data_IF_033743470618
#
_entry.id   IF_033743470618
#
_cell.length_a   1.000
_cell.length_b   1.000
_cell.length_c   1.000
_cell.angle_alpha   90.00
_cell.angle_beta   90.00
_cell.angle_gamma   90.00
#
_symmetry.space_group_name_H-M   'P 1'
#
loop_
_entity.id
_entity.type
_entity.pdbx_description
1 polymer ?
#
# COMPACT_ATOMS: atom_id res chain seq x y z
N UNK A 1 -4.56 7.65 -27.45
CA UNK A 1 -4.90 7.27 -25.89
C UNK A 1 -4.67 8.05 -24.74
N UNK A 2 -5.31 8.57 -24.16
CA UNK A 2 -4.86 9.95 -22.94
C UNK A 2 -6.24 10.16 -22.35
N UNK A 3 -6.97 9.17 -21.67
CA UNK A 3 -8.13 9.66 -20.72
C UNK A 3 -8.15 8.59 -20.14
N UNK A 4 -7.44 7.67 -19.64
CA UNK A 4 -7.32 6.82 -18.47
C UNK A 4 -6.56 7.25 -17.09
N UNK A 5 -5.87 8.40 -17.18
CA UNK A 5 -5.24 8.78 -16.41
C UNK A 5 -5.04 10.08 -15.19
N UNK A 6 -6.62 10.29 -14.81
CA UNK A 6 -7.16 11.19 -14.09
C UNK A 6 -7.87 10.49 -13.06
N UNK A 7 -8.75 9.58 -13.17
CA UNK A 7 -9.12 8.26 -12.10
C UNK A 7 -8.38 7.70 -10.99
N UNK A 8 -6.80 7.27 -11.09
CA UNK A 8 -5.94 7.10 -9.63
C UNK A 8 -5.45 7.99 -9.33
N UNK A 9 -5.61 9.34 -9.43
CA UNK A 9 -5.51 10.33 -8.55
C UNK A 9 -6.39 10.94 -7.90
N UNK A 10 -7.81 10.71 -8.55
CA UNK A 10 -8.74 10.96 -7.89
C UNK A 10 -9.05 10.39 -6.51
N UNK A 11 -8.59 8.48 -6.71
CA UNK A 11 -9.04 7.78 -5.44
C UNK A 11 -7.91 7.96 -4.51
N UNK A 12 -6.94 8.40 -4.47
CA UNK A 12 -6.03 8.70 -3.65
C UNK A 12 -6.23 9.97 -2.87
N UNK A 13 -7.56 11.39 -3.53
CA UNK A 13 -7.43 12.49 -2.56
C UNK A 13 -9.63 11.90 -2.52
N UNK A 14 -10.29 11.22 -3.07
CA UNK A 14 -11.39 10.90 -2.46
C UNK A 14 -11.99 10.01 -1.48
N UNK A 15 -10.40 9.52 -0.84
CA UNK A 15 -10.84 8.95 0.54
C UNK A 15 -10.35 9.60 1.72
N UNK A 16 -10.55 10.77 1.48
CA UNK A 16 -10.18 11.99 2.53
C UNK A 16 -11.46 12.17 3.25
N UNK A 17 -12.63 11.29 3.50
CA UNK A 17 -13.74 11.07 4.41
C UNK A 17 -12.70 11.67 5.57
N UNK A 18 -13.41 12.80 6.70
CA UNK A 18 -13.10 13.32 7.91
C UNK A 18 -12.59 11.55 8.82
N UNK A 19 -11.57 12.38 9.83
CA UNK A 19 -10.99 11.22 10.70
C UNK A 19 -12.24 11.03 11.70
N UNK A 20 -12.90 9.73 12.04
CA UNK A 20 -13.82 9.43 13.42
C UNK A 20 -12.67 9.94 14.52
N UNK A 21 -13.20 9.93 15.09
CA UNK A 21 -12.71 10.30 16.73
C UNK A 21 -11.39 9.32 17.07
N UNK A 22 -10.99 9.69 17.82
CA UNK A 22 -9.71 9.33 18.43
C UNK A 22 -9.58 8.84 19.77
N UNK A 23 -11.15 8.15 19.75
CA UNK A 23 -11.36 7.01 21.56
C UNK A 23 -11.73 5.40 20.80
N UNK A 24 -11.86 5.31 19.81
CA UNK A 24 -11.60 3.84 19.19
C UNK A 24 -10.33 3.35 18.72
N UNK A 25 -9.87 2.21 19.84
CA UNK A 25 -8.34 1.39 20.12
C UNK A 25 -8.59 0.41 18.51
N UNK A 26 -7.98 1.53 17.48
CA UNK A 26 -7.63 0.87 16.17
C UNK A 26 -6.66 -0.31 16.31
N UNK A 27 -7.29 -1.48 16.04
CA UNK A 27 -5.93 -2.57 15.85
C UNK A 27 -4.56 -2.12 15.43
N UNK A 28 -4.75 -1.36 14.26
CA UNK A 28 -3.65 -1.09 13.85
C UNK A 28 -2.56 -0.16 14.55
N UNK A 29 -2.74 0.16 15.86
CA UNK A 29 -2.22 0.84 16.92
C UNK A 29 -0.41 -0.43 17.35
N UNK A 30 -1.05 -1.43 17.08
CA UNK A 30 -0.07 -2.51 17.59
C UNK A 30 1.03 -2.57 16.42
N UNK A 31 0.81 -2.28 14.94
CA UNK A 31 1.36 -2.54 14.05
C UNK A 31 2.87 -1.53 13.95
N UNK A 32 3.75 -2.27 14.41
CA UNK A 32 5.35 -1.41 13.75
C UNK A 32 5.99 -2.06 12.75
N UNK A 33 5.68 -0.66 11.92
CA UNK A 33 6.00 -1.21 10.47
C UNK A 33 7.43 -1.51 10.33
N UNK A 34 8.47 -0.51 10.85
CA UNK A 34 9.73 -0.57 10.94
C UNK A 34 10.20 -1.68 11.38
N UNK A 35 11.00 -2.75 10.82
CA UNK A 35 12.10 -4.03 11.15
C UNK A 35 13.62 -2.77 11.54
N UNK A 36 13.93 -3.77 12.46
CA UNK A 36 15.39 -3.20 12.11
C UNK A 36 16.44 -2.93 10.85
N UNK A 37 15.89 -4.07 10.14
CA UNK A 37 16.11 -4.81 8.86
C UNK A 37 16.25 -3.11 7.86
N UNK A 38 14.88 -2.53 7.64
CA UNK A 38 14.52 -1.46 6.66
C UNK A 38 15.23 -0.30 5.96
N UNK A 39 16.39 -0.23 6.71
CA UNK A 39 17.43 0.45 5.98
C UNK A 39 18.42 -0.02 5.03
N UNK A 40 18.59 -1.44 5.50
CA UNK A 40 19.59 -2.04 4.46
C UNK A 40 18.69 -2.56 3.55
N UNK A 41 17.36 -2.31 3.21
CA UNK A 41 16.70 -2.56 2.15
C UNK A 41 16.33 -1.73 1.47
N UNK A 42 16.30 -0.44 1.32
CA UNK A 42 16.46 0.72 0.75
C UNK A 42 18.18 0.95 0.49
N UNK A 43 18.87 0.48 1.02
CA UNK A 43 20.25 0.51 0.47
C UNK A 43 20.11 -0.53 -0.72
N UNK A 44 19.62 -1.52 -0.83
CA UNK A 44 19.83 -2.38 -2.13
C UNK A 44 18.57 -1.93 -3.09
N UNK A 45 17.50 -0.62 -2.84
CA UNK A 45 17.17 -0.02 -3.91
C UNK A 45 18.02 0.79 -4.67
N UNK A 46 18.17 0.51 -6.09
CA UNK A 46 18.83 1.36 -6.90
C UNK A 46 19.26 2.76 -7.19
N UNK A 47 18.14 3.26 -7.15
CA UNK A 47 18.11 4.51 -6.99
C UNK A 47 17.50 5.22 -5.60
N UNK A 48 17.84 6.78 -5.30
CA UNK A 48 17.71 7.70 -4.28
C UNK A 48 16.88 8.76 -4.89
N UNK A 49 16.27 9.59 -4.46
CA UNK A 49 15.50 10.64 -4.60
C UNK A 49 15.83 12.12 -3.88
N UNK A 50 16.26 12.83 -4.57
CA UNK A 50 16.32 14.17 -4.17
C UNK A 50 16.07 15.83 -4.95
N UNK A 51 15.92 17.09 -4.44
CA UNK A 51 15.37 17.67 -4.88
C UNK A 51 16.66 18.19 -5.56
N UNK A 52 16.58 19.05 -6.76
CA UNK A 52 16.94 19.96 -7.63
C UNK A 52 17.64 21.02 -6.50
N UNK A 53 18.66 21.38 -6.13
CA UNK A 53 19.23 22.75 -5.28
C UNK A 53 18.63 24.37 -5.62
N UNK A 54 18.73 24.04 -7.41
CA UNK A 54 18.24 25.25 -8.12
C UNK A 54 16.74 25.02 -8.06
N UNK A 55 16.11 24.19 -8.53
CA UNK A 55 15.05 23.75 -8.26
C UNK A 55 13.73 22.86 -7.22
N UNK A 56 13.87 23.54 -5.90
CA UNK A 56 13.53 22.75 -4.50
C UNK A 56 12.22 22.13 -4.83
N UNK A 57 11.04 22.41 -5.95
CA UNK A 57 10.20 21.73 -6.24
C UNK A 57 10.08 20.90 -7.41
N UNK A 58 11.18 20.22 -7.94
CA UNK A 58 11.55 19.35 -8.63
C UNK A 58 12.56 18.20 -7.93
N UNK A 59 12.31 17.45 -8.57
CA UNK A 59 12.71 15.70 -8.15
C UNK A 59 13.82 14.98 -8.58
N UNK A 60 14.97 15.03 -8.44
CA UNK A 60 16.26 14.27 -9.49
C UNK A 60 16.15 12.86 -8.51
N UNK A 61 16.69 11.64 -9.62
CA UNK A 61 17.27 10.17 -9.60
C UNK A 61 18.64 10.87 -9.48
N UNK A 62 18.90 10.01 -8.46
CA UNK A 62 20.37 9.92 -8.31
C UNK A 62 20.99 7.99 -8.13
N UNK A 63 22.03 7.90 -8.13
CA UNK A 63 22.34 6.60 -8.02
C UNK A 63 22.45 6.20 -6.38
N UNK A 64 21.66 5.05 -5.93
CA UNK A 64 21.56 5.11 -4.14
C UNK A 64 23.19 4.80 -4.01
N UNK A 65 24.17 4.53 -4.41
CA UNK A 65 25.68 4.19 -3.96
C UNK A 65 26.50 5.53 -3.96
N UNK A 66 25.65 6.28 -4.42
CA UNK A 66 26.59 7.27 -4.53
C UNK A 66 25.99 8.82 -3.74
N UNK A 67 24.76 8.35 -2.53
CA UNK A 67 24.17 9.52 -1.37
C UNK A 67 25.29 9.17 -0.48
N UNK A 68 25.33 10.20 0.40
CA UNK A 68 25.77 10.56 1.59
C UNK A 68 24.63 10.20 2.50
N UNK A 69 24.42 9.11 3.11
CA UNK A 69 23.55 8.80 3.56
C UNK A 69 22.99 9.76 4.90
N UNK A 70 23.77 10.73 5.23
CA UNK A 70 23.15 11.58 6.26
C UNK A 70 21.96 12.74 5.78
N UNK A 71 21.80 13.10 4.69
CA UNK A 71 20.77 13.50 4.38
C UNK A 71 19.16 12.79 3.56
N UNK A 72 19.80 11.56 3.52
CA UNK A 72 18.75 10.44 3.16
C UNK A 72 18.14 9.80 4.08
N UNK A 73 16.86 9.17 3.69
CA UNK A 73 15.42 8.42 5.13
C UNK A 73 15.18 7.04 4.16
N UNK A 74 15.45 5.70 4.50
CA UNK A 74 14.69 4.81 4.07
C UNK A 74 13.39 4.90 4.22
N UNK A 75 12.54 5.13 2.79
CA UNK A 75 11.50 5.42 2.39
C UNK A 75 10.28 4.78 2.31
N UNK A 76 9.36 4.07 2.55
CA UNK A 76 8.45 3.42 2.11
C UNK A 76 7.46 4.26 0.86
N UNK A 77 7.63 3.84 -0.29
CA UNK A 77 6.87 4.55 -1.12
C UNK A 77 5.28 4.08 -0.82
N UNK A 78 4.95 3.35 -0.60
CA UNK A 78 3.81 2.57 0.20
C UNK A 78 3.53 2.89 1.55
N UNK A 79 2.64 4.13 1.85
CA UNK A 79 2.82 4.47 3.43
C UNK A 79 1.64 3.19 4.10
N UNK A 80 2.13 3.30 5.80
CA UNK A 80 1.45 2.63 6.46
C UNK A 80 0.07 3.09 6.73
N UNK A 81 0.71 4.46 6.90
CA UNK A 81 -0.49 5.77 7.50
C UNK A 81 -1.87 5.55 5.95
N UNK A 82 -1.40 5.02 4.71
CA UNK A 82 -2.63 4.49 3.59
C UNK A 82 -3.31 3.66 4.08
N UNK A 83 -2.95 2.55 4.51
CA UNK A 83 -3.38 1.06 4.97
C UNK A 83 -4.38 1.31 6.18
N UNK A 84 -3.95 2.31 7.16
CA UNK A 84 -4.77 2.66 8.33
C UNK A 84 -5.79 3.70 7.89
N UNK A 85 -5.72 4.62 7.27
CA UNK A 85 -6.93 5.32 6.61
C UNK A 85 -8.18 4.90 5.66
N UNK A 86 -7.67 3.94 4.45
CA UNK A 86 -8.27 2.76 4.43
C UNK A 86 -9.21 2.10 5.29
N UNK A 87 -8.74 1.28 6.42
CA UNK A 87 -9.26 0.87 7.15
C UNK A 87 -10.66 2.07 7.97
N UNK A 88 -9.70 2.86 8.83
CA UNK A 88 -10.47 3.26 9.28
C UNK A 88 -11.80 4.41 8.08
N UNK A 89 -11.86 4.24 7.41
CA UNK A 89 -13.22 4.63 6.15
C UNK A 89 -14.15 3.77 6.23
N UNK A 90 -13.82 2.41 6.29
CA UNK A 90 -14.83 1.31 6.71
C UNK A 90 -15.90 1.38 7.45
N UNK A 91 -16.65 0.73 7.35
CA UNK A 91 -18.02 0.57 8.20
C UNK A 91 -17.53 0.12 9.32
N UNK A 92 -18.10 0.21 10.92
CA UNK A 92 -17.48 -0.42 11.76
C UNK A 92 -17.17 -2.18 11.88
N UNK A 93 -18.08 -2.55 11.32
CA UNK A 93 -18.62 -3.96 11.45
C UNK A 93 -17.64 -5.00 10.56
N UNK A 94 -17.01 -3.74 9.49
CA UNK A 94 -16.06 -4.09 8.64
C UNK A 94 -14.89 -4.46 9.18
N UNK A 95 -14.39 -2.70 9.89
CA UNK A 95 -13.33 -2.74 10.95
C UNK A 95 -13.26 -3.73 12.06
N UNK A 96 -14.19 -4.07 12.83
CA UNK A 96 -13.94 -5.29 13.80
C UNK A 96 -13.87 -6.53 13.05
N UNK A 97 -14.37 -7.07 12.01
CA UNK A 97 -13.98 -8.30 11.34
C UNK A 97 -12.77 -8.22 10.92
N UNK A 98 -12.12 -7.08 10.28
CA UNK A 98 -10.78 -7.28 9.68
C UNK A 98 -9.87 -7.27 10.68
N UNK A 99 -10.10 -6.60 11.50
CA UNK A 99 -9.64 -6.47 13.05
C UNK A 99 -9.04 -8.07 13.61
N UNK A 100 -10.49 -8.72 14.18
CA UNK A 100 -10.35 -10.01 14.27
C UNK A 100 -9.49 -10.79 13.45
N UNK A 101 -9.65 -10.94 12.04
CA UNK A 101 -8.99 -11.44 11.29
C UNK A 101 -7.53 -10.81 11.49
N UNK A 102 -7.26 -10.00 11.15
CA UNK A 102 -5.56 -9.69 11.74
C UNK A 102 -4.98 -10.55 13.09
N UNK A 103 -5.63 -10.17 13.80
CA UNK A 103 -5.20 -10.67 15.22
C UNK A 103 -5.42 -12.50 14.96
N UNK A 104 -6.35 -13.35 15.12
CA UNK A 104 -6.42 -14.69 14.89
C UNK A 104 -5.96 -15.25 14.06
N UNK A 105 -4.72 -14.54 12.78
CA UNK A 105 -4.10 -15.43 11.78
C UNK A 105 -2.53 -14.83 11.86
N UNK A 106 -2.34 -13.80 12.77
CA UNK A 106 -1.17 -12.87 13.23
C UNK A 106 -0.63 -12.52 11.60
N UNK A 107 -1.91 -11.63 11.00
CA UNK A 107 -1.47 -11.32 9.54
C UNK A 107 -0.48 -9.85 9.56
N UNK A 108 -0.12 -9.17 11.08
CA UNK A 108 1.03 -8.46 11.32
C UNK A 108 2.32 -9.01 10.90
N UNK A 109 2.59 -9.87 10.64
CA UNK A 109 4.12 -10.63 10.05
C UNK A 109 4.13 -9.91 8.69
N UNK A 110 2.86 -10.66 8.21
CA UNK A 110 3.06 -10.60 6.71
C UNK A 110 3.01 -9.41 6.35
N UNK A 111 2.19 -8.58 6.81
CA UNK A 111 1.82 -7.19 6.18
C UNK A 111 3.38 -5.94 6.62
N UNK A 112 4.17 -6.90 7.71
CA UNK A 112 5.07 -6.14 8.28
C UNK A 112 6.46 -6.83 7.59
N UNK A 113 6.39 -7.91 6.62
CA UNK A 113 7.37 -8.17 5.39
C UNK A 113 7.14 -7.14 3.83
N UNK A 114 5.79 -7.34 3.63
CA UNK A 114 5.48 -6.83 2.80
C UNK A 114 5.86 -5.10 2.91
N UNK A 115 5.61 -4.33 3.70
CA UNK A 115 5.84 -3.07 4.09
C UNK A 115 7.63 -2.80 3.54
N UNK A 116 8.19 -3.94 4.69
CA UNK A 116 9.09 -3.44 4.69
C UNK A 116 10.41 -4.45 3.23
N UNK A 117 9.66 -4.47 2.04
CA UNK A 117 9.96 -5.67 1.15
C UNK A 117 10.75 -4.62 0.36
N UNK A 118 12.01 -5.03 -0.64
CA UNK A 118 12.51 -3.99 -1.84
C UNK A 118 12.29 -3.96 -2.57
N UNK A 119 10.30 -3.79 -3.07
CA UNK A 119 9.77 -3.17 -3.47
C UNK A 119 9.44 -2.68 -3.19
N UNK A 120 9.39 -1.96 -1.21
CA UNK A 120 8.68 -0.98 -1.10
C UNK A 120 9.77 0.17 -0.84
N UNK A 121 10.59 -0.33 -0.35
CA UNK A 121 11.55 0.38 -0.05
C UNK A 121 12.32 1.39 -0.92
N UNK A 122 12.90 2.68 -0.73
CA UNK A 122 13.76 3.55 -1.36
C UNK A 122 14.36 4.52 -0.18
N UNK A 123 15.62 5.12 -1.25
CA UNK A 123 16.11 6.79 -0.13
C UNK A 123 15.79 7.55 -0.67
N UNK A 124 14.96 8.98 0.08
CA UNK A 124 14.52 9.66 0.08
C UNK A 124 14.92 10.87 0.97
N UNK A 125 15.23 11.81 0.33
CA UNK A 125 15.76 13.19 0.74
C UNK A 125 14.99 13.16 2.57
N UNK A 126 15.11 13.79 3.38
CA UNK A 126 14.72 14.28 4.72
C UNK A 126 13.08 14.89 4.38
N UNK A 127 13.37 15.69 4.16
CA UNK A 127 12.89 16.68 3.70
C UNK A 127 11.27 16.95 3.24
N UNK A 128 12.06 15.93 1.84
CA UNK A 128 10.57 15.32 0.81
C UNK A 128 9.86 14.07 1.53
N UNK A 129 10.86 13.15 2.48
CA UNK A 129 10.01 12.29 3.03
C UNK A 129 9.24 12.74 4.07
N UNK A 130 9.89 13.97 5.28
CA UNK A 130 8.89 14.52 6.17
C UNK A 130 7.77 14.84 5.19
N UNK A 131 7.35 15.20 4.15
CA UNK A 131 6.63 16.10 3.16
C UNK A 131 5.79 15.01 3.24
N UNK A 132 6.17 13.78 2.46
CA UNK A 132 5.15 13.17 1.57
C UNK A 132 4.49 12.08 2.78
N UNK A 133 5.36 12.28 4.21
CA UNK A 133 4.15 11.75 5.82
C UNK A 133 2.90 12.41 6.27
N UNK A 134 3.42 13.73 5.95
CA UNK A 134 2.14 14.74 6.16
C UNK A 134 1.07 15.05 5.35
N UNK A 135 1.29 14.80 3.75
CA UNK A 135 0.92 14.42 2.46
C UNK A 135 -0.25 13.05 3.00
N UNK A 136 0.39 12.17 3.71
CA UNK A 136 -0.37 10.80 3.50
C UNK A 136 -1.01 10.60 5.33
N UNK A 137 -0.61 11.94 6.04
CA UNK A 137 -1.10 11.63 7.06
C UNK A 137 -2.43 12.99 6.67
N UNK A 138 -2.70 13.26 5.84
CA UNK A 138 -3.62 14.21 5.86
C UNK A 138 -3.70 15.71 6.45
N UNK A 139 -2.53 16.28 6.91
CA UNK A 139 -2.35 17.11 7.85
C UNK A 139 -1.61 18.76 6.97
N UNK A 140 -2.19 19.30 6.94
CA UNK A 140 -1.73 20.62 6.48
C UNK A 140 -0.49 21.53 7.16
N UNK A 141 0.17 22.31 6.74
CA UNK A 141 1.46 22.65 7.13
C UNK A 141 2.81 22.17 6.69
N UNK A 142 3.45 21.67 5.67
CA UNK A 142 4.32 21.73 4.83
C UNK A 142 4.71 23.15 4.06
N UNK A 143 6.44 22.90 3.78
CA UNK A 143 6.63 23.85 3.22
C UNK A 143 6.09 23.65 1.78
N UNK A 144 5.71 24.63 0.83
CA UNK A 144 4.87 24.66 -0.56
C UNK A 144 6.00 23.70 -1.96
N UNK A 145 7.41 23.95 -1.03
CA UNK A 145 8.22 23.72 -2.15
C UNK A 145 8.32 21.98 -1.90
N UNK A 146 8.75 21.69 -0.44
CA UNK A 146 8.92 19.90 -0.49
C UNK A 146 7.41 19.57 -0.84
N UNK A 147 6.21 20.12 -0.64
CA UNK A 147 5.19 19.69 -1.03
C UNK A 147 5.05 18.88 -2.20
N UNK A 148 5.50 19.89 -3.21
CA UNK A 148 5.57 19.99 -4.95
C UNK A 148 6.54 18.87 -5.46
N UNK A 149 7.83 19.07 -4.57
CA UNK A 149 8.63 18.02 -4.26
C UNK A 149 8.25 16.50 -4.23
N UNK A 150 7.54 16.54 -2.95
CA UNK A 150 7.03 15.10 -2.54
C UNK A 150 5.83 14.48 -3.98
N UNK A 151 4.86 15.25 -4.04
CA UNK A 151 4.23 15.04 -5.48
C UNK A 151 4.52 14.88 -6.99
N UNK A 152 6.14 15.43 -6.78
CA UNK A 152 7.03 15.06 -8.09
C UNK A 152 7.29 13.61 -7.93
N UNK A 153 8.37 13.53 -6.52
CA UNK A 153 8.71 12.12 -6.46
C UNK A 153 7.84 10.75 -6.47
N UNK A 154 6.40 11.37 -6.24
CA UNK A 154 5.18 10.14 -6.74
C UNK A 154 4.72 9.78 -8.35
N UNK A 155 5.71 10.32 -9.37
CA UNK A 155 5.20 10.47 -10.61
C UNK A 155 6.44 9.67 -11.08
N UNK A 156 7.50 9.52 -10.98
CA UNK A 156 8.69 8.41 -10.83
C UNK A 156 7.98 7.55 -11.30
N UNK A 157 8.47 6.65 -12.56
CA UNK A 157 8.40 5.36 -13.06
C UNK A 157 8.05 4.17 -11.85
N UNK A 158 9.31 4.27 -11.43
CA UNK A 158 9.32 3.26 -10.46
C UNK A 158 9.17 3.15 -9.19
N UNK A 159 8.56 4.17 -8.87
CA UNK A 159 8.30 5.14 -7.51
C UNK A 159 6.75 4.40 -7.83
N UNK A 160 6.39 4.96 -9.02
CA UNK A 160 4.09 4.40 -9.23
C UNK A 160 4.36 2.51 -9.19
N UNK A 161 5.62 2.17 -9.90
CA UNK A 161 5.26 0.42 -10.44
C UNK A 161 5.63 0.34 -8.97
N UNK A 162 6.38 0.41 -7.97
CA UNK A 162 6.29 0.02 -6.47
C UNK A 162 5.72 -0.01 -5.75
N UNK A 163 4.72 1.48 -5.91
CA UNK A 163 3.68 1.48 -4.82
C UNK A 163 2.33 0.80 -5.81
N UNK A 164 1.67 0.16 -7.19
CA UNK A 164 1.40 -0.46 -7.38
C UNK A 164 1.27 -2.05 -7.32
N UNK A 165 2.88 -2.40 -7.23
CA UNK A 165 3.40 -3.88 -6.77
C UNK A 165 3.00 -4.04 -5.42
N UNK A 166 3.43 -2.92 -4.17
CA UNK A 166 3.05 -3.01 -2.94
C UNK A 166 1.75 -3.60 -2.43
N UNK A 167 0.39 -2.87 -3.32
CA UNK A 167 -0.58 -2.49 -3.13
C UNK A 167 -1.11 -3.96 -3.24
N UNK A 168 -0.79 -4.60 -4.98
CA UNK A 168 -1.35 -5.96 -4.96
C UNK A 168 -0.37 -6.62 -4.33
N UNK A 169 0.56 -7.07 -3.54
CA UNK A 169 0.99 -7.96 -2.68
C UNK A 169 -0.21 -7.58 -0.78
N UNK A 170 -0.18 -6.34 -0.85
CA UNK A 170 -0.86 -5.99 0.22
C UNK A 170 -2.22 -6.79 0.06
N UNK A 171 -2.95 -6.82 -1.23
CA UNK A 171 -4.29 -7.22 -1.20
C UNK A 171 -4.36 -8.92 -1.30
N UNK A 172 -3.53 -9.09 -1.61
CA UNK A 172 -3.20 -10.83 -2.14
C UNK A 172 -3.08 -11.49 -0.63
N UNK A 173 -2.19 -10.79 0.27
CA UNK A 173 -1.68 -11.28 1.54
C UNK A 173 -3.43 -11.33 2.48
N UNK A 174 -3.89 -10.38 2.37
CA UNK A 174 -5.76 -10.44 3.00
C UNK A 174 -6.52 -10.90 2.24
N UNK A 175 -6.72 -11.24 0.86
CA UNK A 175 -7.52 -12.48 0.02
C UNK A 175 -7.00 -13.89 0.64
N UNK A 176 -5.48 -14.05 0.64
CA UNK A 176 -5.00 -16.11 0.82
C UNK A 176 -5.61 -15.66 2.56
N UNK A 177 -5.16 -14.79 3.58
CA UNK A 177 -5.99 -15.12 4.45
C UNK A 177 -6.93 -15.16 4.80
N UNK A 178 -7.73 -14.42 4.60
CA UNK A 178 -9.43 -14.90 4.16
C UNK A 178 -9.82 -16.00 3.68
N UNK A 179 -9.09 -16.59 2.98
CA UNK A 179 -9.08 -17.58 2.07
C UNK A 179 -8.49 -19.12 3.03
N UNK A 180 -7.67 -18.80 3.59
CA UNK A 180 -7.07 -19.95 4.87
C UNK A 180 -7.90 -20.23 5.33
N UNK A 181 -9.11 -19.64 6.01
CA UNK A 181 -10.01 -19.46 6.59
C UNK A 181 -10.76 -20.48 5.90
N UNK A 182 -11.32 -20.30 5.26
CA UNK A 182 -12.72 -21.46 3.99
C UNK A 182 -11.95 -22.71 3.84
N UNK A 183 -10.30 -22.65 4.13
CA UNK A 183 -9.98 -23.91 4.15
C UNK A 183 -9.91 -24.83 5.44
N UNK A 184 -9.59 -24.24 6.53
CA UNK A 184 -9.42 -24.40 7.85
C UNK A 184 -11.28 -24.66 8.75
N UNK A 185 -11.82 -24.09 8.02
CA UNK A 185 -13.58 -24.11 9.21
C UNK A 185 -14.23 -24.73 8.04
N UNK A 186 -13.35 -25.77 6.87
CA UNK A 186 -14.23 -27.13 6.56
C UNK A 186 -13.86 -27.96 7.49
N UNK A 187 -15.13 -28.85 8.08
CA UNK A 187 -14.94 -29.82 9.10
C UNK A 187 -14.80 -31.20 7.75
N UNK A 188 -13.74 -31.81 8.37
CA UNK A 188 -13.32 -33.23 7.41
C UNK A 188 -14.35 -33.48 6.97
N UNK A 189 -14.32 -34.18 5.83
CA UNK A 189 -15.55 -35.00 5.14
C UNK A 189 -15.62 -36.26 5.60
N UNK A 190 -16.20 -36.19 6.64
CA UNK A 190 -17.16 -37.66 6.81
C UNK A 190 -17.77 -38.01 5.30
N UNK A 191 -17.67 -39.65 4.50
CA UNK A 191 -17.96 -40.35 3.33
C UNK A 191 -19.01 -39.24 2.62
N UNK A 192 -18.58 -38.74 1.71
CA UNK A 192 -20.31 -38.70 0.29
C UNK A 192 -21.00 -37.92 0.77
N UNK A 193 -21.49 -36.96 0.40
CA UNK A 193 -22.88 -36.41 -0.16
C UNK A 193 -22.34 -35.62 -1.71
N UNK A 194 -22.65 -36.84 -2.81
CA UNK A 194 -23.28 -35.84 -3.79
C UNK A 194 -24.14 -34.91 -4.75
N UNK A 195 -24.04 -33.83 -4.90
CA UNK A 195 -24.99 -33.29 -5.67
C UNK A 195 -24.42 -31.85 -6.52
N UNK A 196 -23.62 -32.31 -7.53
CA UNK A 196 -24.21 -31.89 -8.74
C UNK A 196 -25.34 -31.02 -8.75
N UNK A 197 -24.65 -29.27 -9.65
CA UNK A 197 -25.61 -28.70 -10.65
C UNK A 197 -24.73 -28.27 -11.25
N UNK A 198 -24.68 -29.05 -12.69
CA UNK A 198 -23.87 -28.06 -13.79
C UNK A 198 -24.78 -26.90 -14.33
N UNK A 199 -24.53 -26.30 -15.29
CA UNK A 199 -25.34 -25.31 -16.18
C UNK A 199 -26.28 -25.75 -17.03
N UNK A 200 -27.18 -25.76 -17.65
CA UNK A 200 -27.66 -26.22 -18.68
C UNK A 200 -26.81 -25.53 -19.69
N UNK A 201 -26.80 -27.03 -20.61
CA UNK A 201 -25.92 -25.75 -21.82
C UNK A 201 -27.17 -26.36 -22.87
N UNK A 202 -27.28 -26.05 -24.26
CA UNK A 202 -28.30 -26.09 -25.27
C UNK A 202 -29.10 -25.14 -25.49
N UNK A 203 -29.51 -24.40 -26.86
CA UNK A 203 -28.71 -24.58 -27.70
C UNK A 203 -29.03 -23.77 -29.27
N UNK A 204 -28.52 -23.41 -30.20
CA UNK A 204 -28.86 -22.41 -31.81
C UNK A 204 -28.62 -21.10 -31.65
N UNK A 205 -28.03 -20.85 -32.92
CA UNK A 205 -27.11 -21.69 -34.58
C UNK A 205 -26.34 -20.95 -34.76
N UNK A 206 -25.51 -20.87 -35.62
CA UNK A 206 -24.82 -20.65 -36.78
C UNK A 206 -25.24 -19.59 -37.90
N UNK A 207 -24.03 -18.90 -37.79
CA UNK A 207 -24.80 -18.04 -39.58
C UNK A 207 -23.23 -17.31 -40.28
N UNK A 208 -22.45 -18.25 -40.94
CA UNK A 208 -21.10 -17.75 -41.45
C UNK A 208 -21.62 -16.88 -42.62
N UNK A 209 -21.43 -15.54 -42.96
CA UNK A 209 -20.90 -14.61 -44.39
C UNK A 209 -20.87 -13.79 -44.11
#
# INVERSE_FOLDING_TARGET
MRFHFFCLFFWVFAVFAKQPDSNSSFCFNKFKVKTSGYRKNAKLAQWAYTYEKSRPNQVIQVRAANINDVNYEADHVFEAQIVISYFRSSRPDVQARMCSTIEEYNLWSGLQDIMNSRINMRFLDKNINKAKGIIFGGKKGTNKNFRLAAVDYLKYDDVRNAFAQTRALLKDNVARSMNTKAAIAKPNPGPNFLLLNSPPSKFLHFGYR
#
